data_IF_456932925487
#
_entry.id   IF_456932925487
#
_cell.length_a   1.000
_cell.length_b   1.000
_cell.length_c   1.000
_cell.angle_alpha   90.00
_cell.angle_beta   90.00
_cell.angle_gamma   90.00
#
_symmetry.space_group_name_H-M   'P 1'
#
loop_
_entity.id
_entity.type
_entity.pdbx_description
1 polymer ?
#
# COMPACT_ATOMS: atom_id res chain seq x y z
N UNK A 1 16.81 2.09 -4.29
CA UNK A 1 15.98 2.06 -5.01
C UNK A 1 14.43 2.64 -4.41
N UNK A 2 14.26 3.33 -4.18
CA UNK A 2 13.13 4.03 -3.19
C UNK A 2 11.68 3.53 -3.62
N UNK A 3 11.28 2.41 -2.67
CA UNK A 3 10.00 1.21 -3.31
C UNK A 3 8.66 1.93 -3.38
N UNK A 4 8.84 3.02 -2.29
CA UNK A 4 6.95 3.84 -2.52
C UNK A 4 6.38 4.32 -3.87
N UNK A 5 7.62 5.75 -4.50
CA UNK A 5 7.41 5.97 -5.49
C UNK A 5 7.51 5.22 -6.97
N UNK A 6 8.20 3.66 -6.69
CA UNK A 6 8.82 3.10 -7.87
C UNK A 6 7.39 2.10 -7.75
N UNK A 7 6.84 2.05 -6.81
CA UNK A 7 5.52 1.07 -7.39
C UNK A 7 4.04 2.07 -7.63
N UNK A 8 4.21 3.50 -6.99
CA UNK A 8 3.51 4.08 -7.98
C UNK A 8 3.33 4.61 -9.25
N UNK A 9 5.13 4.64 -9.49
CA UNK A 9 5.69 4.99 -11.41
C UNK A 9 5.28 3.82 -11.98
N UNK A 10 5.50 2.80 -11.51
CA UNK A 10 4.69 1.61 -12.43
C UNK A 10 3.55 1.26 -12.62
N UNK A 11 2.94 1.45 -11.51
CA UNK A 11 1.08 1.53 -11.82
C UNK A 11 1.21 2.67 -12.53
N UNK A 12 1.08 4.23 -12.38
CA UNK A 12 0.81 5.36 -13.05
C UNK A 12 1.32 5.33 -14.59
N UNK A 13 2.27 4.65 -15.08
CA UNK A 13 3.09 4.25 -16.43
C UNK A 13 2.05 3.40 -16.87
N UNK A 14 2.40 2.09 -16.14
CA UNK A 14 1.67 1.07 -16.85
C UNK A 14 0.15 0.98 -17.11
N UNK A 15 -0.77 1.37 -16.01
CA UNK A 15 -2.28 1.65 -16.33
C UNK A 15 -2.54 2.74 -17.48
N UNK A 16 -1.74 3.87 -17.61
CA UNK A 16 -2.22 5.33 -18.33
C UNK A 16 -1.48 5.02 -19.73
N UNK A 17 -0.76 4.01 -19.56
CA UNK A 17 0.39 3.46 -21.02
C UNK A 17 -1.63 2.29 -21.47
N UNK A 18 -1.61 1.42 -21.22
CA UNK A 18 -2.99 0.64 -21.34
C UNK A 18 -3.87 1.59 -21.61
N UNK A 19 -4.63 2.55 -21.19
CA UNK A 19 -5.83 3.24 -21.07
C UNK A 19 -5.56 3.94 -22.22
N UNK A 20 -4.54 4.70 -23.13
CA UNK A 20 -4.04 5.11 -23.82
C UNK A 20 -3.97 4.68 -25.14
N UNK A 21 -3.57 3.09 -25.13
CA UNK A 21 -2.91 2.15 -26.50
C UNK A 21 -1.84 2.24 -26.49
N UNK A 22 -0.93 3.26 -25.67
CA UNK A 22 0.36 2.87 -25.59
C UNK A 22 1.64 1.96 -25.30
N UNK A 23 2.37 1.70 -26.63
CA UNK A 23 2.69 0.16 -25.60
C UNK A 23 3.76 0.32 -25.44
N UNK A 24 4.69 1.50 -25.46
CA UNK A 24 5.92 2.03 -25.03
C UNK A 24 5.72 2.07 -23.58
N UNK A 25 5.02 3.00 -22.88
CA UNK A 25 4.38 3.13 -21.45
C UNK A 25 3.97 2.08 -20.68
N UNK A 26 2.76 1.03 -21.56
CA UNK A 26 2.99 -0.04 -21.61
C UNK A 26 3.93 -1.21 -20.68
N UNK A 27 4.80 -1.01 -21.63
CA UNK A 27 6.23 -1.94 -21.40
C UNK A 27 6.90 -1.75 -20.02
N UNK A 28 6.96 0.10 -20.20
CA UNK A 28 8.22 0.49 -19.39
C UNK A 28 7.51 0.20 -17.50
N UNK A 29 5.89 0.66 -17.53
CA UNK A 29 5.58 0.14 -16.71
C UNK A 29 5.78 -1.13 -16.03
N UNK A 30 5.07 -2.03 -16.70
CA UNK A 30 5.84 -3.88 -16.49
C UNK A 30 7.53 -4.12 -15.85
N UNK A 31 8.01 -3.17 -16.83
CA UNK A 31 9.52 -3.42 -16.63
C UNK A 31 9.71 -3.17 -14.78
N UNK A 32 8.98 -1.65 -14.70
CA UNK A 32 9.49 -1.20 -13.29
C UNK A 32 8.72 -1.81 -12.18
N UNK A 33 8.07 -2.73 -12.78
CA UNK A 33 6.82 -3.32 -11.45
C UNK A 33 7.99 -5.21 -11.43
N UNK A 34 8.37 -5.12 -12.31
CA UNK A 34 9.56 -5.88 -12.47
C UNK A 34 10.44 -6.25 -11.03
N UNK A 35 11.15 -4.64 -11.61
CA UNK A 35 12.75 -4.16 -10.88
C UNK A 35 11.47 -4.04 -9.02
N UNK A 36 10.20 -3.99 -9.32
CA UNK A 36 10.23 -3.82 -7.37
C UNK A 36 9.78 -4.93 -6.90
N UNK A 37 9.46 -6.06 -8.14
CA UNK A 37 8.75 -7.54 -7.82
C UNK A 37 10.00 -8.13 -6.98
N UNK A 38 11.35 -8.22 -7.88
CA UNK A 38 12.97 -8.64 -8.07
C UNK A 38 13.07 -8.26 -6.39
N UNK A 39 12.94 -7.33 -6.39
CA UNK A 39 13.98 -6.63 -4.90
C UNK A 39 13.18 -7.07 -3.98
N UNK A 40 11.48 -7.04 -4.16
CA UNK A 40 10.81 -7.78 -2.66
C UNK A 40 10.79 -9.09 -2.52
N UNK A 41 10.91 -9.85 -3.76
CA UNK A 41 11.20 -11.33 -3.81
C UNK A 41 12.71 -12.12 -2.82
N UNK A 42 13.90 -10.78 -2.93
CA UNK A 42 14.91 -11.05 -2.81
C UNK A 42 14.86 -10.69 -0.60
N UNK A 43 14.08 -9.77 -0.38
CA UNK A 43 14.30 -9.79 0.82
C UNK A 43 12.98 -9.96 1.58
N UNK A 44 12.16 -10.74 0.87
CA UNK A 44 10.64 -10.87 1.47
C UNK A 44 9.97 -9.89 2.50
N UNK A 45 10.49 -9.14 1.62
CA UNK A 45 9.47 -7.47 2.64
C UNK A 45 9.45 -6.34 1.41
N UNK A 46 9.33 -5.56 1.67
CA UNK A 46 9.37 -4.00 1.24
C UNK A 46 10.55 -3.59 1.67
N UNK A 47 11.15 -2.40 0.84
CA UNK A 47 12.16 -1.87 1.76
C UNK A 47 11.93 -0.68 2.53
N UNK A 48 10.92 -0.02 2.32
CA UNK A 48 10.65 1.10 3.26
C UNK A 48 9.55 0.85 4.21
N UNK A 49 9.72 -1.00 4.75
CA UNK A 49 9.08 -1.75 5.97
C UNK A 49 9.17 -1.09 7.14
N UNK A 50 7.88 -1.26 8.12
CA UNK A 50 7.97 -0.59 9.23
C UNK A 50 7.97 0.73 9.11
N UNK A 51 7.42 1.77 8.33
CA UNK A 51 7.63 3.05 8.63
C UNK A 51 5.80 3.14 8.60
N UNK A 52 5.30 3.65 10.02
CA UNK A 52 4.07 4.20 9.94
C UNK A 52 2.94 5.24 8.58
N UNK A 53 4.02 5.78 8.13
CA UNK A 53 3.55 6.23 6.86
C UNK A 53 3.85 5.98 5.69
N UNK A 54 4.77 5.40 5.42
CA UNK A 54 5.32 4.50 4.21
C UNK A 54 4.76 3.32 3.74
N UNK A 55 4.74 2.02 4.66
CA UNK A 55 4.25 1.21 5.15
C UNK A 55 2.71 1.34 4.06
N UNK A 56 1.83 2.36 4.79
CA UNK A 56 0.68 2.44 4.33
C UNK A 56 0.37 3.38 2.64
N UNK A 57 1.31 3.99 2.79
CA UNK A 57 1.54 4.49 0.82
C UNK A 57 1.84 2.89 0.24
N UNK A 58 2.80 2.26 0.52
CA UNK A 58 3.00 1.44 -0.48
C UNK A 58 1.82 0.44 -0.54
N UNK A 59 1.20 0.07 0.45
CA UNK A 59 -0.08 -0.73 0.81
C UNK A 59 -1.27 -0.34 -0.36
N UNK A 60 -1.43 1.23 -0.03
CA UNK A 60 -1.96 1.68 -1.60
C UNK A 60 -1.67 1.29 -3.11
N UNK A 61 -0.35 1.93 -3.14
CA UNK A 61 -0.01 1.37 -4.44
C UNK A 61 -0.08 0.14 -5.18
N UNK A 62 0.12 -1.03 -3.96
CA UNK A 62 -0.05 -2.15 -4.09
C UNK A 62 -1.89 -2.88 -4.27
N UNK A 63 -2.64 -2.07 -3.43
CA UNK A 63 -3.81 -2.57 -3.57
C UNK A 63 -4.62 -2.15 -5.51
N UNK A 64 -3.88 -0.59 -5.97
CA UNK A 64 -4.09 -0.14 -7.21
C UNK A 64 -3.79 -1.85 -8.03
N UNK A 65 -2.71 -1.76 -8.39
CA UNK A 65 -1.88 -2.97 -8.89
C UNK A 65 -2.87 -4.32 -8.77
N UNK A 66 -3.47 -4.34 -7.79
CA UNK A 66 -4.47 -5.71 -7.45
C UNK A 66 -5.81 -5.42 -8.42
N UNK A 67 -6.31 -4.25 -8.13
CA UNK A 67 -7.95 -3.87 -8.47
C UNK A 67 -7.85 -3.14 -9.67
N UNK A 68 -6.91 -2.40 -10.43
CA UNK A 68 -6.99 -1.68 -11.89
C UNK A 68 -6.62 -2.38 -12.98
N UNK A 69 -5.18 -3.06 -12.65
CA UNK A 69 -4.86 -3.86 -13.68
C UNK A 69 -5.87 -4.94 -14.69
N UNK A 70 -5.48 -5.44 -15.80
CA UNK A 70 -6.08 -6.85 -15.77
C UNK A 70 -5.04 -7.76 -15.79
N UNK A 71 -5.70 -9.08 -14.94
CA UNK A 71 -5.25 -10.24 -14.50
C UNK A 71 -5.35 -11.14 -15.49
N UNK A 72 -4.58 -11.92 -15.62
CA UNK A 72 -4.33 -12.99 -16.96
C UNK A 72 -5.56 -13.94 -16.66
N UNK A 73 -5.86 -13.82 -17.57
CA UNK A 73 -7.29 -15.30 -17.86
C UNK A 73 -7.88 -15.36 -19.48
N UNK A 74 -7.04 -14.38 -20.56
CA UNK A 74 -7.78 -15.11 -21.55
C UNK A 74 -7.33 -14.21 -23.30
N UNK A 75 -6.50 -13.60 -22.75
CA UNK A 75 -5.93 -12.44 -23.92
C UNK A 75 -4.19 -12.06 -23.14
N UNK A 76 -3.40 -12.24 -24.15
CA UNK A 76 -1.80 -12.08 -23.94
C UNK A 76 -1.55 -10.36 -23.33
N UNK A 77 -2.43 -9.82 -22.40
CA UNK A 77 -1.91 -8.92 -22.12
C UNK A 77 -2.15 -8.25 -20.36
N UNK A 78 -2.01 -9.14 -19.99
CA UNK A 78 -2.33 -9.31 -18.53
C UNK A 78 -0.97 -8.91 -17.54
N UNK A 79 -1.00 -7.96 -16.60
CA UNK A 79 -0.34 -7.22 -16.30
C UNK A 79 0.52 -8.41 -14.84
N UNK A 80 2.32 -8.03 -14.84
CA UNK A 80 2.97 -8.62 -13.83
C UNK A 80 2.21 -8.00 -12.18
N UNK A 81 2.05 -6.83 -12.26
CA UNK A 81 1.34 -6.02 -10.76
C UNK A 81 0.02 -6.76 -10.50
N UNK A 82 -0.80 -7.05 -11.45
CA UNK A 82 -2.07 -7.47 -11.06
C UNK A 82 -1.71 -9.34 -10.52
N UNK A 83 -0.91 -9.99 -11.21
CA UNK A 83 -0.57 -11.33 -10.87
C UNK A 83 0.15 -11.07 -9.37
N UNK A 84 0.88 -10.15 -9.04
CA UNK A 84 1.94 -10.69 -7.55
C UNK A 84 1.10 -9.34 -6.97
N UNK A 85 1.02 -8.34 -7.39
CA UNK A 85 0.07 -7.41 -6.21
C UNK A 85 -0.82 -8.15 -5.17
N UNK A 86 -1.42 -8.89 -5.00
CA UNK A 86 -2.16 -9.65 -3.80
C UNK A 86 -1.30 -10.07 -3.23
N UNK A 87 -0.33 -10.89 -3.58
CA UNK A 87 1.04 -11.61 -2.80
C UNK A 87 1.60 -10.33 -1.79
N UNK A 88 2.00 -9.61 -2.90
CA UNK A 88 2.92 -8.52 -1.60
C UNK A 88 2.06 -7.56 -0.48
N UNK A 89 0.59 -7.98 -0.74
CA UNK A 89 -0.12 -7.10 0.04
C UNK A 89 -0.19 -7.64 1.28
N UNK A 90 -0.59 -9.03 1.06
CA UNK A 90 -0.56 -10.03 2.48
C UNK A 90 0.61 -10.20 2.88
N UNK A 91 1.83 -10.51 2.39
CA UNK A 91 3.12 -10.73 2.63
C UNK A 91 2.91 -9.15 3.33
N UNK A 92 2.87 -8.08 3.20
CA UNK A 92 3.12 -6.81 3.89
C UNK A 92 2.22 -6.69 5.44
N UNK A 93 0.98 -7.37 5.32
CA UNK A 93 0.20 -7.40 6.27
C UNK A 93 0.65 -8.78 7.06
N UNK A 94 1.33 -9.74 6.83
CA UNK A 94 1.91 -10.61 7.94
C UNK A 94 2.93 -10.15 8.52
N UNK A 95 3.51 -9.02 7.87
CA UNK A 95 4.90 -8.54 8.37
C UNK A 95 4.52 -7.65 9.58
N UNK A 96 3.29 -6.68 9.06
CA UNK A 96 2.52 -5.67 10.12
C UNK A 96 2.30 -6.23 11.01
N UNK A 97 1.47 -7.71 10.89
CA UNK A 97 0.72 -8.31 11.86
C UNK A 97 1.67 -8.30 12.92
N UNK A 98 2.91 -8.83 12.97
CA UNK A 98 3.83 -9.76 13.66
C UNK A 98 4.60 -8.63 14.66
N UNK A 99 4.41 -7.32 14.16
CA UNK A 99 4.95 -6.18 14.68
C UNK A 99 4.08 -5.42 15.90
N UNK A 100 3.11 -5.24 15.03
CA UNK A 100 1.79 -4.86 15.87
C UNK A 100 1.59 -5.13 17.00
N UNK A 101 1.94 -3.87 18.46
CA UNK A 101 1.65 -3.65 19.39
C UNK A 101 0.26 -3.49 19.98
N UNK A 102 -0.91 -4.13 20.35
CA UNK A 102 -2.32 -3.98 20.48
C UNK A 102 -2.11 -2.48 22.05
N UNK A 103 -1.79 -2.97 22.91
CA UNK A 103 -1.33 -2.09 24.34
C UNK A 103 -0.67 -0.84 23.80
N UNK A 104 0.25 -0.81 22.81
CA UNK A 104 0.91 0.50 22.51
C UNK A 104 0.06 1.23 21.35
N UNK A 105 -0.71 0.73 20.94
CA UNK A 105 -1.59 1.00 19.24
C UNK A 105 -0.51 1.59 18.44
N UNK A 106 0.70 0.71 18.23
CA UNK A 106 1.81 1.19 16.84
C UNK A 106 2.54 -0.15 16.98
N UNK A 107 3.39 -0.25 15.78
CA UNK A 107 4.25 -0.56 15.56
C UNK A 107 5.25 -0.52 15.94
N UNK A 108 6.22 -1.84 16.19
CA UNK A 108 7.14 -2.13 16.77
C UNK A 108 8.26 -2.04 15.89
N UNK A 109 9.59 -1.80 16.26
CA UNK A 109 10.80 -1.48 15.38
C UNK A 109 11.31 -2.88 14.87
N UNK A 110 12.38 -2.96 14.06
CA UNK A 110 13.22 -1.72 13.83
C UNK A 110 12.23 -0.74 12.32
N UNK A 111 12.19 0.89 12.61
CA UNK A 111 11.30 1.99 11.99
C UNK A 111 13.16 2.05 11.02
N UNK A 112 12.68 1.63 9.27
CA UNK A 112 12.84 2.54 8.22
C UNK A 112 12.49 3.72 8.23
N UNK A 113 13.25 4.43 7.01
CA UNK A 113 12.24 6.02 6.99
C UNK A 113 11.21 6.33 7.47
N UNK A 114 11.18 6.39 8.51
CA UNK A 114 10.09 6.95 9.62
C UNK A 114 9.71 8.34 9.86
N UNK A 115 8.80 9.08 9.69
CA UNK A 115 8.39 10.54 10.10
C UNK A 115 8.02 10.39 11.49
N UNK A 116 7.68 9.44 12.19
CA UNK A 116 7.65 9.24 13.15
C UNK A 116 7.13 7.92 13.93
N UNK A 117 8.17 7.51 14.85
CA UNK A 117 8.02 6.53 15.82
C UNK A 117 6.80 5.92 16.23
N UNK A 118 6.13 7.04 17.00
CA UNK A 118 4.65 6.70 17.44
C UNK A 118 3.53 7.05 17.01
N UNK A 119 3.10 6.41 16.16
CA UNK A 119 1.73 6.36 15.95
C UNK A 119 0.76 7.33 15.95
N UNK A 120 0.91 7.12 17.56
CA UNK A 120 -0.58 8.19 18.32
C UNK A 120 0.18 9.47 18.57
N UNK A 121 1.04 9.95 17.88
CA UNK A 121 1.62 11.32 17.91
C UNK A 121 1.49 12.13 16.36
N UNK A 122 1.10 11.79 15.34
CA UNK A 122 0.79 11.71 14.09
C UNK A 122 -0.22 11.13 13.32
N UNK A 123 -0.35 11.76 12.35
CA UNK A 123 -1.06 11.22 11.17
C UNK A 123 -0.33 9.82 10.38
N UNK A 124 -0.51 8.55 11.13
CA UNK A 124 0.24 7.65 10.57
C UNK A 124 -0.51 6.71 8.99
N UNK A 125 -0.49 6.52 7.86
CA UNK A 125 -1.39 6.18 6.93
C UNK A 125 -1.97 4.81 7.03
N UNK A 126 -0.63 3.84 8.47
CA UNK A 126 -1.26 2.83 8.71
C UNK A 126 -2.08 2.74 9.44
N UNK A 127 -2.27 3.57 10.93
CA UNK A 127 -3.50 4.09 11.31
C UNK A 127 -4.95 3.87 10.95
N UNK A 128 -5.24 4.56 9.83
CA UNK A 128 -5.98 4.39 8.45
C UNK A 128 -6.27 3.05 7.84
N UNK A 129 -5.67 2.47 7.81
CA UNK A 129 -5.33 1.13 7.68
C UNK A 129 -5.85 0.30 8.29
N UNK A 130 -5.62 0.65 9.62
CA UNK A 130 -6.07 -0.68 10.62
C UNK A 130 -7.55 0.16 11.28
N UNK A 131 -7.75 1.46 11.20
CA UNK A 131 -9.02 1.92 11.78
C UNK A 131 -10.49 1.06 11.80
N UNK A 132 -10.38 0.46 10.13
CA UNK A 132 -11.64 -0.05 9.22
C UNK A 132 -11.68 -1.45 10.25
N UNK A 133 -10.49 -1.89 10.85
CA UNK A 133 -10.37 -3.29 11.92
C UNK A 133 -10.81 -3.48 13.34
N UNK A 134 -9.56 -2.42 13.48
CA UNK A 134 -9.60 -2.23 15.02
C UNK A 134 -10.51 -1.38 15.76
N UNK A 135 -11.03 -0.48 15.11
CA UNK A 135 -11.73 0.83 15.73
C UNK A 135 -10.66 1.72 15.96
N UNK A 136 -10.89 3.44 15.96
CA UNK A 136 -10.75 4.57 15.91
C UNK A 136 -9.83 4.48 17.30
N UNK A 137 -10.24 4.01 18.26
CA UNK A 137 -9.60 4.38 19.54
C UNK A 137 -8.14 3.61 19.90
N UNK A 138 -8.37 2.45 18.94
CA UNK A 138 -6.78 0.84 19.23
C UNK A 138 -6.26 1.34 18.26
N UNK A 139 -6.97 2.23 16.57
CA UNK A 139 -5.87 2.25 15.68
C UNK A 139 -4.55 2.89 15.52
N UNK A 140 -4.24 3.44 16.66
CA UNK A 140 -2.82 4.42 17.09
C UNK A 140 -3.63 5.63 16.14
N UNK A 141 -4.89 5.69 15.90
CA UNK A 141 -5.15 7.34 15.23
C UNK A 141 -4.81 8.74 16.43
N UNK A 142 -3.79 9.66 15.69
CA UNK A 142 -4.09 10.96 16.65
C UNK A 142 -4.79 12.08 17.13
N UNK A 143 -4.97 12.06 18.21
CA UNK A 143 -6.35 11.97 19.02
C UNK A 143 -6.88 13.53 18.05
N UNK A 144 -6.34 14.14 17.74
CA UNK A 144 -6.83 15.44 17.10
C UNK A 144 -7.47 15.68 15.87
N UNK A 145 -7.64 14.49 14.70
CA UNK A 145 -8.31 13.78 14.01
C UNK A 145 -9.55 13.76 14.47
N UNK A 146 -10.39 15.24 14.21
CA UNK A 146 -11.68 15.28 14.47
C UNK A 146 -12.54 14.75 13.35
N UNK A 147 -13.44 13.73 13.03
CA UNK A 147 -13.62 13.37 11.68
C UNK A 147 -15.29 13.31 11.92
N UNK A 148 -15.92 14.55 12.61
CA UNK A 148 -17.30 14.44 12.82
C UNK A 148 -17.59 16.36 12.15
N UNK A 149 -18.22 16.56 11.59
CA UNK A 149 -19.38 16.65 11.25
C UNK A 149 -20.01 16.68 9.86
N UNK A 150 -19.57 15.78 8.79
CA UNK A 150 -20.24 15.68 7.36
C UNK A 150 -19.90 14.35 6.64
N UNK A 151 -20.40 13.29 7.49
CA UNK A 151 -21.04 11.86 6.88
C UNK A 151 -22.21 11.28 7.42
N UNK A 152 -23.55 12.32 7.52
CA UNK A 152 -24.83 11.64 7.82
C UNK A 152 -25.51 11.79 6.36
N UNK A 153 -26.04 10.36 6.01
CA UNK A 153 -27.17 10.03 5.03
C UNK A 153 -26.73 10.38 3.62
N UNK A 154 -26.46 9.55 2.91
CA UNK A 154 -26.40 8.66 1.47
C UNK A 154 -27.43 7.42 1.58
N UNK A 155 -27.44 6.73 2.73
CA UNK A 155 -27.59 5.19 2.61
C UNK A 155 -29.01 5.09 3.02
N UNK A 156 -29.94 5.57 2.92
CA UNK A 156 -31.47 5.74 2.88
C UNK A 156 -32.06 6.36 1.91
N UNK A 157 -32.36 5.65 0.39
CA UNK A 157 -32.76 6.46 -0.55
C UNK A 157 -34.19 4.93 -1.04
#
# INVERSE_FOLDING_TARGET
MLLNPSIMRAFVTGWTGRRLGEPNMTRAGEQYAREVIDLFDEFGTLSEFNSGTYTGVSLFGLVLWSRYLPAGSGSGSGSVMAEHGPRMVARTWEAVAALWHPGLRNMAGPWDRSYGYDMNRYLSLMALWLWPWVGKEAAGLFPNVSFWSTFRCCLLS
#
